data_IF_914109950439
#
_entry.id   IF_914109950439
#
_cell.length_a   1.000
_cell.length_b   1.000
_cell.length_c   1.000
_cell.angle_alpha   90.00
_cell.angle_beta   90.00
_cell.angle_gamma   90.00
#
_symmetry.space_group_name_H-M   'P 1'
#
loop_
_entity.id
_entity.type
_entity.pdbx_description
1 polymer ?
#
# COMPACT_ATOMS: atom_id res chain seq x y z
N UNK A 1 7.27 27.78 -4.27
CA UNK A 1 7.09 27.16 -2.64
C UNK A 1 8.25 25.98 -2.93
N UNK A 2 9.24 25.81 -1.69
CA UNK A 2 9.89 24.32 -1.30
C UNK A 2 9.18 23.22 -0.98
N UNK A 3 9.75 22.25 -0.98
CA UNK A 3 9.14 20.72 -1.08
C UNK A 3 8.86 20.78 0.66
N UNK A 4 9.10 21.02 1.31
CA UNK A 4 8.37 20.99 2.96
C UNK A 4 7.02 21.40 2.63
N UNK A 5 6.59 22.70 2.32
CA UNK A 5 5.42 23.44 2.08
C UNK A 5 4.59 22.86 1.16
N UNK A 6 5.19 22.32 0.05
CA UNK A 6 4.19 21.48 -0.46
C UNK A 6 3.84 20.60 -0.22
N UNK A 7 4.20 19.46 1.16
CA UNK A 7 4.24 18.30 1.43
C UNK A 7 3.21 18.88 2.94
N UNK A 8 2.88 19.73 3.61
CA UNK A 8 2.51 20.72 4.50
C UNK A 8 0.94 20.83 3.36
N UNK A 9 1.09 21.46 2.35
CA UNK A 9 -0.09 21.88 1.66
C UNK A 9 -1.07 20.37 1.42
N UNK A 10 -0.32 19.55 1.04
CA UNK A 10 -0.65 18.37 0.68
C UNK A 10 -1.55 17.23 1.90
N UNK A 11 -1.11 17.65 3.42
CA UNK A 11 -1.40 17.39 4.60
C UNK A 11 -0.54 16.08 4.23
N UNK A 12 0.25 15.86 4.23
CA UNK A 12 1.05 14.66 4.34
C UNK A 12 2.34 14.70 5.55
N UNK A 13 2.39 15.68 6.07
CA UNK A 13 3.60 15.95 7.78
C UNK A 13 2.40 15.86 8.75
N UNK A 14 2.67 14.84 9.62
CA UNK A 14 1.81 14.68 10.94
C UNK A 14 2.82 15.27 12.05
N UNK A 15 3.81 14.30 12.51
CA UNK A 15 5.01 14.93 13.44
C UNK A 15 6.61 14.96 12.69
N UNK A 16 7.03 16.02 13.75
CA UNK A 16 8.78 16.36 13.13
C UNK A 16 9.50 16.65 14.51
N UNK A 17 10.55 16.38 14.57
CA UNK A 17 11.76 16.45 15.60
C UNK A 17 11.44 18.08 15.60
N UNK A 18 12.07 18.93 14.36
CA UNK A 18 12.39 19.92 14.14
C UNK A 18 12.13 20.28 13.26
N UNK A 19 11.36 21.72 12.98
CA UNK A 19 10.64 21.49 11.96
C UNK A 19 12.04 22.80 10.83
N UNK A 20 12.27 23.97 11.27
CA UNK A 20 13.50 24.10 10.85
C UNK A 20 14.53 23.34 9.91
N UNK A 21 15.50 22.71 10.84
CA UNK A 21 16.09 22.16 10.13
C UNK A 21 15.84 20.73 8.95
N UNK A 22 15.30 20.22 9.40
CA UNK A 22 14.19 19.53 8.37
C UNK A 22 13.48 20.10 7.40
N UNK A 23 13.02 21.60 7.17
CA UNK A 23 12.84 22.27 6.37
C UNK A 23 14.36 22.60 5.21
N UNK A 24 15.19 22.83 5.95
CA UNK A 24 16.54 23.39 5.26
C UNK A 24 16.86 22.40 4.63
N UNK A 25 16.79 20.59 5.14
CA UNK A 25 17.46 19.70 4.81
C UNK A 25 16.87 19.28 3.24
N UNK A 26 14.91 18.90 3.29
CA UNK A 26 14.57 18.78 2.28
C UNK A 26 14.62 19.71 1.16
N UNK A 27 14.46 21.08 1.54
CA UNK A 27 14.25 22.43 0.26
C UNK A 27 15.52 22.63 -0.61
N UNK A 28 16.72 22.15 0.54
CA UNK A 28 17.89 22.33 -0.59
C UNK A 28 18.54 21.10 -1.13
N UNK A 29 17.60 19.69 -0.74
CA UNK A 29 18.44 18.79 -1.40
C UNK A 29 19.01 17.59 -0.99
N UNK A 30 19.30 17.68 0.55
CA UNK A 30 20.12 17.77 1.23
C UNK A 30 19.63 16.40 2.16
N UNK A 31 18.91 16.15 2.56
CA UNK A 31 18.31 15.20 3.23
C UNK A 31 18.36 13.36 2.46
N UNK A 32 19.78 12.82 3.34
CA UNK A 32 19.70 11.04 2.57
C UNK A 32 18.73 10.96 3.57
N UNK A 33 17.98 10.37 2.77
CA UNK A 33 16.77 10.06 4.62
C UNK A 33 16.37 8.31 4.07
N UNK A 34 15.35 7.40 4.64
CA UNK A 34 15.39 6.13 4.92
C UNK A 34 13.53 6.24 4.98
N UNK A 35 13.04 4.79 4.61
CA UNK A 35 11.57 4.56 4.80
C UNK A 35 11.61 2.78 5.15
N UNK A 36 11.41 2.31 5.90
CA UNK A 36 11.76 1.01 6.45
C UNK A 36 10.16 0.06 5.61
N UNK A 37 10.47 -0.90 5.14
CA UNK A 37 9.71 -1.88 4.35
C UNK A 37 9.69 -3.17 4.72
N UNK A 38 8.83 -4.05 5.81
CA UNK A 38 8.78 -5.43 6.18
C UNK A 38 8.47 -6.30 5.14
N UNK A 39 9.33 -6.87 4.71
CA UNK A 39 8.60 -7.83 3.18
C UNK A 39 7.57 -9.17 3.78
N UNK A 40 6.53 -8.53 4.20
CA UNK A 40 5.58 -9.82 4.95
C UNK A 40 5.10 -10.17 3.68
N UNK A 41 4.88 -9.78 2.52
CA UNK A 41 4.47 -10.52 1.77
C UNK A 41 5.13 -10.24 0.17
N UNK A 42 4.82 -10.73 -1.20
CA UNK A 42 5.56 -10.30 -2.08
C UNK A 42 5.27 -9.56 -3.04
N UNK A 43 4.63 -8.36 -2.46
CA UNK A 43 3.96 -7.51 -3.22
C UNK A 43 3.91 -6.11 -2.23
N UNK A 44 3.90 -5.16 -2.56
CA UNK A 44 3.35 -3.55 -1.91
C UNK A 44 1.65 -3.78 -1.94
N UNK A 45 1.21 -2.98 -1.47
CA UNK A 45 -0.25 -2.77 -1.40
C UNK A 45 -0.38 -1.22 -1.09
N UNK A 46 -1.69 -0.95 -1.64
CA UNK A 46 -1.85 1.11 -1.31
C UNK A 46 -1.33 1.34 -0.09
N UNK A 47 -1.23 0.50 1.42
CA UNK A 47 -0.88 1.16 2.54
C UNK A 47 0.45 1.57 2.02
N UNK A 48 1.07 1.19 1.30
CA UNK A 48 2.35 1.48 1.27
C UNK A 48 2.42 2.68 0.33
N UNK A 49 1.49 2.89 -0.37
CA UNK A 49 1.65 4.21 -1.54
C UNK A 49 1.99 5.60 -1.06
N UNK A 50 1.61 6.28 0.06
CA UNK A 50 1.83 7.03 0.79
C UNK A 50 3.26 7.26 0.72
N UNK A 51 4.09 6.26 1.50
CA UNK A 51 5.31 6.45 1.57
C UNK A 51 6.22 6.44 0.37
N UNK A 52 5.95 5.61 -0.88
CA UNK A 52 6.13 5.78 -2.20
C UNK A 52 6.07 7.43 -2.77
N UNK A 53 4.67 7.41 -3.13
CA UNK A 53 4.74 8.94 -3.29
C UNK A 53 5.39 9.66 -2.77
N UNK A 54 5.49 9.96 -1.18
CA UNK A 54 6.74 10.67 -0.79
C UNK A 54 8.06 10.58 -1.04
N UNK A 55 8.61 9.18 -1.35
CA UNK A 55 10.08 9.42 -1.55
C UNK A 55 10.19 9.53 -3.27
N UNK A 56 9.19 9.16 -4.13
CA UNK A 56 9.70 10.27 -5.25
C UNK A 56 9.33 11.74 -5.17
N UNK A 57 8.63 12.14 -4.42
CA UNK A 57 8.45 14.07 -4.54
C UNK A 57 10.06 14.62 -3.58
N UNK A 58 9.98 13.84 -2.17
CA UNK A 58 11.62 13.85 -2.27
C UNK A 58 12.63 13.59 -3.17
N UNK A 59 12.53 12.49 -3.58
CA UNK A 59 13.28 12.55 -4.87
C UNK A 59 13.53 13.61 -5.74
N UNK A 60 12.49 13.84 -6.68
CA UNK A 60 12.27 14.79 -7.49
C UNK A 60 12.65 16.11 -6.95
N UNK A 61 12.98 16.64 -5.31
CA UNK A 61 12.92 17.24 -5.05
C UNK A 61 14.96 17.78 -4.89
N UNK A 62 15.30 16.50 -5.40
CA UNK A 62 16.82 16.37 -5.17
C UNK A 62 17.61 16.04 -4.05
N UNK A 63 16.40 15.45 -3.14
CA UNK A 63 16.78 14.24 -2.07
C UNK A 63 17.38 12.89 -2.29
N UNK A 64 17.87 12.11 -1.47
CA UNK A 64 18.25 10.79 -1.75
C UNK A 64 17.68 9.89 -0.49
N UNK A 65 16.84 9.04 -1.55
CA UNK A 65 15.87 7.79 -0.53
C UNK A 65 16.90 6.73 -0.57
N UNK A 66 16.68 6.06 0.74
CA UNK A 66 16.85 4.75 1.02
C UNK A 66 15.89 3.86 1.08
N UNK A 67 15.29 3.23 0.79
CA UNK A 67 14.74 1.65 0.79
C UNK A 67 15.22 0.87 1.41
N UNK A 68 14.92 1.04 3.07
CA UNK A 68 14.98 -0.58 4.05
C UNK A 68 14.06 -1.41 4.00
N UNK A 69 15.06 -2.24 3.41
CA UNK A 69 13.97 -3.49 3.40
C UNK A 69 14.65 -4.33 4.80
N UNK A 70 13.33 -4.64 5.73
CA UNK A 70 13.73 -5.41 6.70
C UNK A 70 13.34 -6.62 6.67
N UNK A 71 14.65 -7.54 6.04
CA UNK A 71 14.92 -8.93 6.25
C UNK A 71 15.34 -8.98 7.17
N UNK A 72 15.88 -8.53 8.00
CA UNK A 72 16.52 -8.94 10.16
C UNK A 72 15.52 -8.74 10.66
N UNK A 73 14.59 -7.36 10.58
CA UNK A 73 13.31 -7.21 11.14
C UNK A 73 12.30 -7.76 10.88
N UNK A 74 11.74 -8.42 9.66
CA UNK A 74 10.88 -9.70 9.59
C UNK A 74 11.20 -10.76 10.20
N UNK A 75 12.08 -11.42 10.62
CA UNK A 75 12.19 -12.91 11.58
C UNK A 75 11.79 -12.06 12.86
N UNK A 76 11.66 -10.79 13.08
CA UNK A 76 10.86 -10.84 14.93
C UNK A 76 9.78 -9.99 14.47
N UNK A 77 9.45 -9.05 13.78
CA UNK A 77 8.08 -8.51 13.52
C UNK A 77 7.76 -7.49 14.21
N UNK A 78 7.09 -5.91 13.58
CA UNK A 78 6.88 -4.85 14.25
C UNK A 78 5.91 -5.08 15.06
N UNK A 79 5.72 -4.54 16.13
CA UNK A 79 4.78 -4.64 16.85
C UNK A 79 3.90 -3.30 17.15
N UNK A 80 3.99 -2.10 16.21
CA UNK A 80 3.20 -1.10 16.48
C UNK A 80 2.02 -1.24 15.54
N UNK A 81 1.31 -0.64 16.43
CA UNK A 81 -0.49 -0.24 15.18
C UNK A 81 -0.87 -2.00 15.55
N UNK A 82 -0.50 -2.56 15.97
CA UNK A 82 -0.98 -4.13 16.10
C UNK A 82 -1.49 -4.61 17.63
N UNK A 83 -2.07 -6.06 17.55
CA UNK A 83 -2.96 -6.46 18.37
C UNK A 83 -2.21 -8.18 18.60
N UNK A 84 -1.60 -8.49 17.76
CA UNK A 84 -1.47 -9.66 17.77
C UNK A 84 0.14 -9.94 17.48
N UNK A 85 1.17 -10.87 17.67
CA UNK A 85 2.20 -11.07 16.82
C UNK A 85 1.91 -11.68 15.48
N UNK A 86 3.49 -11.00 14.78
CA UNK A 86 3.38 -11.87 13.62
C UNK A 86 3.88 -13.13 13.17
N UNK A 87 3.40 -13.58 12.30
CA UNK A 87 4.04 -14.86 11.92
C UNK A 87 5.79 -15.15 11.53
N UNK A 88 6.49 -15.99 11.97
CA UNK A 88 7.79 -15.75 10.85
C UNK A 88 7.87 -16.58 10.16
N UNK A 89 8.41 -15.51 9.34
CA UNK A 89 8.72 -16.53 7.61
C UNK A 89 9.96 -16.61 7.50
N UNK A 90 10.28 -17.54 6.26
CA UNK A 90 11.78 -18.41 6.45
C UNK A 90 12.59 -17.08 5.31
N UNK A 91 13.64 -17.45 5.69
CA UNK A 91 14.73 -16.46 5.04
C UNK A 91 14.60 -16.68 3.26
N UNK A 92 14.40 -17.91 2.67
CA UNK A 92 13.83 -17.61 1.16
C UNK A 92 12.33 -16.94 1.27
N UNK A 93 11.31 -17.26 1.84
CA UNK A 93 10.47 -16.28 1.66
C UNK A 93 11.00 -15.17 1.60
N UNK A 94 11.57 -14.15 2.59
CA UNK A 94 11.45 -12.89 2.70
C UNK A 94 12.65 -12.07 1.18
N UNK A 95 13.60 -13.35 1.22
CA UNK A 95 14.42 -13.05 -0.30
C UNK A 95 13.82 -12.74 -1.80
N UNK A 96 12.81 -13.94 -1.58
CA UNK A 96 11.77 -13.34 -2.37
C UNK A 96 11.10 -12.33 -2.66
N UNK A 97 10.43 -11.74 -0.94
CA UNK A 97 9.51 -11.02 -1.38
C UNK A 97 10.27 -9.18 -1.41
N UNK A 98 11.74 -9.53 -1.19
CA UNK A 98 12.62 -8.69 -1.03
C UNK A 98 12.95 -8.12 -3.00
N UNK A 99 13.04 -9.01 -3.79
CA UNK A 99 13.24 -9.08 -5.15
C UNK A 99 11.85 -8.48 -5.82
N UNK A 100 10.79 -8.77 -5.28
CA UNK A 100 9.19 -8.34 -5.73
C UNK A 100 9.46 -6.76 -5.40
N UNK A 101 9.46 -6.33 -4.28
CA UNK A 101 9.65 -5.22 -3.65
C UNK A 101 10.46 -4.47 -4.38
N UNK A 102 11.58 -4.61 -4.74
CA UNK A 102 12.52 -3.80 -5.59
C UNK A 102 12.14 -3.13 -7.09
N UNK A 103 11.37 -4.64 -7.93
CA UNK A 103 10.40 -4.31 -9.23
C UNK A 103 9.58 -3.46 -8.89
N UNK A 104 8.80 -3.52 -8.01
CA UNK A 104 7.57 -2.21 -7.99
C UNK A 104 7.91 -0.70 -7.27
N UNK A 105 9.36 -0.68 -6.55
CA UNK A 105 9.23 0.30 -6.35
C UNK A 105 10.32 0.97 -7.17
N UNK A 106 11.04 0.83 -8.50
CA UNK A 106 11.42 1.06 -9.61
C UNK A 106 10.52 2.09 -10.06
N UNK A 107 9.37 1.76 -10.25
CA UNK A 107 8.25 2.36 -10.72
C UNK A 107 8.18 3.58 -10.33
N UNK A 108 8.31 3.66 -8.68
CA UNK A 108 8.18 5.32 -8.27
C UNK A 108 9.97 5.93 -7.87
N UNK A 109 10.69 5.42 -7.75
CA UNK A 109 12.12 6.09 -7.39
C UNK A 109 13.48 5.23 -8.46
N UNK A 110 14.22 6.27 -8.97
CA UNK A 110 15.02 5.73 -10.06
C UNK A 110 16.35 5.06 -8.69
N UNK A 111 16.93 4.36 -8.93
CA UNK A 111 17.70 3.45 -8.42
C UNK A 111 18.61 3.72 -8.98
N UNK A 112 20.35 4.44 -7.71
CA UNK A 112 21.57 4.45 -8.66
C UNK A 112 22.60 4.92 -7.61
N UNK A 113 23.97 5.36 -8.14
CA UNK A 113 24.74 5.38 -6.99
C UNK A 113 24.85 6.91 -6.39
N UNK A 114 24.03 8.09 -7.32
CA UNK A 114 23.72 9.06 -6.68
C UNK A 114 22.01 9.45 -6.75
N UNK A 115 21.10 7.78 -6.71
CA UNK A 115 20.10 8.22 -6.40
C UNK A 115 19.48 7.60 -5.47
N UNK A 116 18.71 6.82 -5.50
CA UNK A 116 17.94 5.80 -4.57
C UNK A 116 18.48 4.87 -4.38
N UNK A 117 19.01 4.15 -3.00
CA UNK A 117 19.44 3.12 -2.89
C UNK A 117 18.84 2.47 -2.13
N UNK A 118 18.66 0.58 -2.68
CA UNK A 118 17.99 0.09 -1.66
C UNK A 118 19.04 -1.10 -0.86
N UNK A 119 18.84 -1.22 0.68
CA UNK A 119 19.45 -1.78 1.09
C UNK A 119 18.97 -2.86 2.42
N UNK A 120 19.26 -4.14 2.39
CA UNK A 120 19.00 -5.07 3.34
C UNK A 120 19.40 -4.72 5.13
N UNK A 121 18.49 -4.85 6.12
CA UNK A 121 18.90 -4.56 7.22
C UNK A 121 19.68 -6.25 7.69
N UNK A 122 19.36 -7.19 7.41
CA UNK A 122 19.89 -8.18 7.45
C UNK A 122 21.69 -8.63 7.31
N UNK A 123 21.57 -7.79 6.33
CA UNK A 123 23.20 -7.38 5.78
C UNK A 123 24.35 -6.72 7.79
N UNK A 124 23.78 -6.60 8.40
CA UNK A 124 24.08 -6.14 9.61
C UNK A 124 23.47 -6.62 10.75
N UNK A 125 22.11 -7.03 10.55
CA UNK A 125 21.82 -7.15 12.05
C UNK A 125 21.57 -8.67 12.35
N UNK A 126 21.95 -9.52 11.21
CA UNK A 126 22.13 -10.76 11.55
C UNK A 126 23.41 -11.22 12.15
N UNK A 127 24.24 -10.05 11.83
CA UNK A 127 25.57 -10.90 12.07
C UNK A 127 26.18 -10.34 13.63
N UNK A 128 25.01 -9.89 14.50
CA UNK A 128 25.19 -8.65 15.43
C UNK A 128 25.70 -9.81 16.26
N UNK A 129 27.13 -9.75 17.34
CA UNK A 129 26.95 -10.11 18.38
C UNK A 129 26.01 -9.66 19.53
N UNK A 130 24.99 -10.43 20.15
CA UNK A 130 24.34 -10.24 21.05
C UNK A 130 24.65 -9.81 22.16
N UNK A 131 26.25 -9.93 23.32
CA UNK A 131 26.34 -9.06 24.01
C UNK A 131 26.64 -7.44 23.85
N UNK A 132 27.40 -7.56 22.63
CA UNK A 132 28.28 -6.40 22.53
C UNK A 132 26.84 -5.52 21.67
N UNK A 133 25.88 -5.72 20.99
CA UNK A 133 24.82 -5.02 21.21
C UNK A 133 24.05 -4.59 22.41
N UNK A 134 23.92 -5.55 23.51
CA UNK A 134 23.51 -5.17 24.55
C UNK A 134 24.46 -3.98 25.19
N UNK A 135 25.60 -3.98 25.30
CA UNK A 135 26.49 -3.03 26.06
C UNK A 135 26.97 -2.14 25.47
N UNK A 136 26.87 -1.91 24.20
CA UNK A 136 27.31 -0.49 23.33
C UNK A 136 25.64 0.37 22.96
N UNK A 137 24.70 -0.53 22.53
CA UNK A 137 23.39 -0.04 22.09
C UNK A 137 22.01 -0.22 22.94
N UNK A 138 22.21 -1.24 23.97
CA UNK A 138 21.31 -1.67 25.07
C UNK A 138 21.39 -0.38 26.04
N UNK A 139 22.57 -0.50 26.36
CA UNK A 139 22.97 0.66 27.25
C UNK A 139 22.25 2.93 27.27
N UNK A 140 21.98 2.32 26.08
CA UNK A 140 21.67 3.75 25.44
C UNK A 140 19.90 4.03 25.60
N UNK A 141 19.35 2.71 26.03
CA UNK A 141 17.81 2.53 26.21
C UNK A 141 17.43 2.42 27.75
N UNK A 142 16.44 3.12 28.31
CA UNK A 142 15.74 3.00 29.46
C UNK A 142 14.61 2.10 29.38
N UNK A 143 14.36 1.06 29.82
CA UNK A 143 13.19 0.01 29.73
C UNK A 143 12.22 1.14 30.40
N UNK A 144 12.25 1.28 31.47
CA UNK A 144 10.70 2.67 31.58
C UNK A 144 10.36 3.31 30.94
N UNK A 145 11.36 4.04 30.11
CA UNK A 145 10.71 5.00 28.77
C UNK A 145 10.22 3.94 27.56
N UNK A 146 11.02 2.89 27.42
CA UNK A 146 10.26 2.34 26.21
C UNK A 146 8.94 1.74 26.70
N UNK A 147 8.80 1.25 27.23
CA UNK A 147 7.61 0.54 28.04
C UNK A 147 6.20 1.85 28.22
N UNK A 148 6.98 3.27 28.52
CA UNK A 148 5.57 4.31 27.84
C UNK A 148 5.64 4.57 26.67
N UNK A 149 6.44 4.16 25.70
CA UNK A 149 6.03 3.89 24.47
C UNK A 149 4.82 3.40 23.89
N UNK A 150 3.88 4.54 22.85
CA UNK A 150 2.27 3.85 22.27
C UNK A 150 2.78 2.94 21.94
N UNK A 151 4.20 2.30 21.00
CA UNK A 151 3.93 1.42 19.95
C UNK A 151 4.10 -0.05 21.34
N UNK A 152 4.17 0.58 22.30
CA UNK A 152 3.84 -1.21 23.45
C UNK A 152 2.83 -0.88 24.28
N UNK A 153 2.14 0.17 24.59
CA UNK A 153 0.49 0.09 25.63
C UNK A 153 -0.27 -0.56 24.60
N UNK A 154 -0.47 -1.14 23.73
CA UNK A 154 -1.26 -1.97 23.00
C UNK A 154 -1.31 -3.25 23.27
N UNK A 155 0.12 -3.44 22.92
CA UNK A 155 0.89 -5.19 23.07
C UNK A 155 0.80 -5.44 24.57
N UNK A 156 1.46 -4.35 25.64
CA UNK A 156 1.13 -4.64 27.09
C UNK A 156 0.24 -5.61 27.51
N UNK A 157 -1.38 -5.36 27.31
CA UNK A 157 -2.31 -5.56 27.79
C UNK A 157 -2.67 -6.64 27.60
N UNK A 158 -2.17 -7.32 26.24
CA UNK A 158 -2.56 -8.80 25.51
C UNK A 158 -1.13 -9.34 26.14
N UNK A 159 -0.24 -8.81 26.27
CA UNK A 159 1.39 -10.00 26.88
C UNK A 159 2.32 -9.45 25.57
N UNK A 160 2.71 -8.42 25.97
CA UNK A 160 4.47 -7.93 24.98
C UNK A 160 5.67 -9.51 25.24
N UNK A 161 6.00 -10.06 24.45
CA UNK A 161 6.89 -10.97 24.19
C UNK A 161 8.65 -9.72 24.37
N UNK A 162 9.61 -10.35 24.83
CA UNK A 162 10.54 -9.80 25.13
C UNK A 162 11.32 -9.83 23.82
N UNK A 163 10.67 -10.32 22.50
CA UNK A 163 11.35 -10.57 21.32
C UNK A 163 11.00 -9.17 20.86
N UNK A 164 9.06 -9.08 20.63
CA UNK A 164 8.91 -7.65 20.29
C UNK A 164 9.38 -6.54 21.24
N UNK A 165 9.54 -6.59 22.33
CA UNK A 165 10.41 -5.79 22.93
C UNK A 165 11.99 -4.98 22.48
N UNK A 166 11.94 -5.92 21.89
CA UNK A 166 13.54 -5.37 21.25
C UNK A 166 13.09 -4.93 19.50
N UNK A 167 12.29 -5.04 19.02
CA UNK A 167 12.20 -4.14 17.49
C UNK A 167 12.75 -2.96 17.75
N UNK A 168 11.84 -2.00 18.82
CA UNK A 168 12.42 -0.69 18.92
C UNK A 168 14.15 -0.15 18.51
N UNK A 169 14.77 -1.64 19.45
CA UNK A 169 16.43 -1.30 20.04
C UNK A 169 16.75 -1.43 18.17
N UNK A 170 16.19 -2.22 17.40
CA UNK A 170 16.42 -3.02 16.38
C UNK A 170 16.90 -1.87 14.98
N UNK A 171 15.50 -1.76 15.07
CA UNK A 171 14.94 -0.08 14.48
C UNK A 171 15.58 1.05 14.53
N UNK A 172 16.14 1.50 15.93
CA UNK A 172 17.05 2.05 16.33
C UNK A 172 18.13 2.65 15.88
N UNK A 173 19.11 1.26 16.12
CA UNK A 173 20.35 0.36 14.95
C UNK A 173 20.44 0.29 13.89
N UNK A 174 18.87 0.03 13.32
CA UNK A 174 18.98 0.30 11.54
C UNK A 174 19.69 2.04 11.08
N UNK A 175 18.97 2.90 12.08
CA UNK A 175 18.76 4.57 11.64
C UNK A 175 20.70 5.05 11.79
N UNK A 176 21.22 3.88 12.94
CA UNK A 176 22.13 4.98 13.38
C UNK A 176 23.23 4.01 12.30
N UNK A 177 23.14 2.70 11.66
CA UNK A 177 23.79 2.32 11.22
C UNK A 177 23.96 3.22 9.56
N UNK A 178 22.95 2.95 9.12
CA UNK A 178 22.34 4.24 7.94
C UNK A 178 23.28 5.59 7.98
N UNK A 179 22.78 6.29 9.37
CA UNK A 179 23.64 7.29 9.52
C UNK A 179 25.15 7.43 9.40
N UNK A 180 25.50 6.71 10.21
CA UNK A 180 27.20 6.06 9.95
C UNK A 180 27.58 5.84 8.27
N UNK A 181 26.70 4.76 7.49
CA UNK A 181 27.49 4.47 6.45
C UNK A 181 26.76 4.83 5.25
N UNK A 182 25.80 5.33 5.41
CA UNK A 182 25.36 6.30 3.82
C UNK A 182 25.14 7.69 4.27
N UNK A 183 25.29 8.41 5.60
CA UNK A 183 25.52 9.80 5.20
C UNK A 183 23.47 9.59 5.84
N UNK A 184 22.60 8.70 6.02
CA UNK A 184 21.30 8.96 6.30
C UNK A 184 21.10 9.93 7.81
N UNK A 185 20.43 10.92 7.23
CA UNK A 185 20.42 11.94 8.46
C UNK A 185 18.74 12.12 8.66
N UNK A 186 17.71 11.61 8.11
CA UNK A 186 16.26 11.82 8.15
C UNK A 186 16.07 10.35 8.41
N UNK A 187 14.73 9.90 8.78
CA UNK A 187 13.68 8.80 8.97
C UNK A 187 12.17 9.40 8.77
N UNK A 188 12.00 8.63 7.76
CA UNK A 188 10.20 8.75 7.00
C UNK A 188 9.47 7.39 7.78
N UNK A 189 8.48 7.78 8.35
CA UNK A 189 7.37 6.58 8.57
C UNK A 189 5.84 6.56 8.98
N UNK A 190 5.32 5.82 8.78
CA UNK A 190 3.73 6.21 9.87
C UNK A 190 3.61 6.73 11.06
N UNK A 191 2.53 7.17 11.72
CA UNK A 191 2.36 8.08 12.99
C UNK A 191 2.75 6.77 14.00
N UNK A 192 2.38 5.52 13.88
CA UNK A 192 2.68 4.66 14.21
C UNK A 192 3.65 4.31 14.77
N UNK A 193 4.81 4.55 14.33
CA UNK A 193 6.66 4.35 13.54
C UNK A 193 7.28 5.35 14.94
N UNK A 194 6.73 6.29 15.14
CA UNK A 194 7.13 7.96 15.83
C UNK A 194 7.99 7.38 16.85
N UNK A 195 7.32 6.32 18.10
CA UNK A 195 8.72 6.10 19.03
C UNK A 195 9.78 5.19 18.55
N UNK A 196 9.77 4.23 17.73
CA UNK A 196 10.82 3.91 17.26
C UNK A 196 11.61 4.97 16.33
N UNK A 197 11.08 5.69 16.02
CA UNK A 197 12.34 7.01 14.98
C UNK A 197 13.06 8.06 16.08
N UNK A 198 11.96 7.98 17.07
CA UNK A 198 12.88 8.84 17.63
C UNK A 198 13.73 7.93 18.52
N UNK A 199 13.89 6.63 19.19
CA UNK A 199 14.59 5.89 19.59
C UNK A 199 16.51 5.57 19.14
N UNK A 200 15.99 5.76 17.25
CA UNK A 200 17.07 5.98 16.32
C UNK A 200 17.36 7.37 16.83
N UNK A 201 16.91 8.74 16.70
CA UNK A 201 17.58 9.89 16.56
C UNK A 201 18.39 9.81 18.22
N UNK A 202 17.91 9.48 19.11
CA UNK A 202 18.46 9.63 20.40
C UNK A 202 19.78 8.96 20.40
N UNK A 203 19.64 7.64 19.92
CA UNK A 203 20.65 6.47 20.10
C UNK A 203 22.03 7.57 19.33
N UNK A 204 21.46 7.62 17.95
CA UNK A 204 22.46 8.93 17.44
C UNK A 204 23.06 9.98 18.28
N UNK A 205 22.67 10.30 18.33
CA UNK A 205 22.46 11.81 19.89
C UNK A 205 23.51 11.07 20.72
N UNK A 206 23.19 10.34 21.76
CA UNK A 206 24.25 9.40 22.75
C UNK A 206 25.21 9.28 22.54
N UNK A 207 25.36 8.23 21.14
CA UNK A 207 26.64 7.56 20.55
C UNK A 207 27.56 8.82 19.49
N UNK A 208 27.49 9.76 19.38
CA UNK A 208 27.83 10.40 17.79
C UNK A 208 28.18 11.74 18.15
N UNK A 209 26.77 12.38 18.85
CA UNK A 209 26.65 13.88 19.57
C UNK A 209 26.54 14.24 18.04
N UNK A 210 25.72 13.91 17.44
CA UNK A 210 24.99 14.33 16.00
C UNK A 210 23.76 14.24 16.27
N UNK A 211 23.03 15.30 15.42
CA UNK A 211 21.13 15.11 15.40
C UNK A 211 21.01 14.44 13.72
N UNK A 212 19.78 13.67 14.07
CA UNK A 212 19.37 13.08 13.21
C UNK A 212 17.60 13.20 13.29
N UNK A 213 17.32 13.68 12.23
CA UNK A 213 15.72 13.81 11.94
C UNK A 213 14.59 12.72 11.89
N UNK A 214 13.06 12.87 12.40
CA UNK A 214 12.31 11.62 12.01
C UNK A 214 11.04 13.08 11.50
N UNK A 215 10.56 11.96 10.77
CA UNK A 215 8.92 12.83 10.39
C UNK A 215 7.95 11.86 10.04
N UNK A 216 7.07 11.92 10.93
CA UNK A 216 5.76 10.92 10.09
C UNK A 216 4.38 11.48 9.21
N UNK A 217 4.71 10.54 8.30
CA UNK A 217 3.75 10.89 7.45
C UNK A 217 2.26 10.75 8.15
N UNK A 218 1.14 11.24 7.81
CA UNK A 218 -0.52 10.98 7.64
C UNK A 218 -0.46 9.87 7.14
N UNK A 219 -1.46 9.22 7.86
CA UNK A 219 -2.31 7.84 7.33
C UNK A 219 -3.33 8.02 6.69
N UNK A 220 -3.40 7.17 5.37
CA UNK A 220 -4.31 7.20 4.39
C UNK A 220 -5.78 6.83 5.30
N UNK A 221 -6.52 7.25 5.60
CA UNK A 221 -7.78 6.80 6.33
C UNK A 221 -9.17 7.24 5.37
N UNK A 222 -10.16 6.63 5.39
CA UNK A 222 -11.59 7.37 5.07
C UNK A 222 -12.19 8.14 5.53
N UNK A 223 -13.68 8.34 5.52
CA UNK A 223 -14.17 9.36 6.38
C UNK A 223 -14.62 8.35 7.55
N UNK A 224 -14.72 7.46 7.24
CA UNK A 224 -15.00 6.58 8.15
C UNK A 224 -14.22 6.51 9.51
N UNK A 225 -12.80 6.88 8.96
CA UNK A 225 -10.95 6.62 9.91
C UNK A 225 -10.94 5.32 9.92
N UNK A 226 -11.40 4.56 8.83
CA UNK A 226 -10.16 3.13 8.63
C UNK A 226 -9.09 3.22 7.76
N UNK A 227 -8.01 3.01 7.77
CA UNK A 227 -7.06 2.61 6.55
C UNK A 227 -7.48 2.07 5.25
N UNK A 228 -7.54 2.83 4.50
CA UNK A 228 -7.26 2.40 2.98
C UNK A 228 -6.46 1.29 2.55
N UNK A 229 -7.07 1.00 1.34
CA UNK A 229 -5.97 -0.16 0.57
C UNK A 229 -6.59 -1.70 0.91
N UNK A 230 -7.87 -1.58 1.52
CA UNK A 230 -8.22 -2.91 2.05
C UNK A 230 -9.77 -2.80 1.50
N UNK A 231 -9.75 -4.27 0.76
CA UNK A 231 -11.51 -4.07 0.35
C UNK A 231 -12.01 -5.18 1.08
N UNK A 232 -13.29 -5.93 0.81
CA UNK A 232 -14.03 -7.37 1.66
C UNK A 232 -13.09 -8.24 0.73
N UNK A 233 -12.34 -8.47 -0.57
CA UNK A 233 -11.88 -9.12 -0.76
C UNK A 233 -10.15 -9.43 -0.52
N UNK A 234 -10.06 -8.20 0.56
CA UNK A 234 -8.68 -8.33 0.86
C UNK A 234 -7.38 -7.09 0.53
N UNK A 235 -6.93 -7.29 0.42
CA UNK A 235 -5.38 -6.05 0.00
C UNK A 235 -5.48 -5.76 -1.38
N UNK A 236 -5.84 -4.20 -1.22
CA UNK A 236 -5.57 -4.01 -3.31
C UNK A 236 -3.42 -3.62 -3.40
N UNK A 237 -3.52 -4.30 -3.85
CA UNK A 237 -1.43 -4.68 -4.39
C UNK A 237 -1.50 -4.10 -5.85
N UNK A 238 -0.23 -3.57 -5.57
CA UNK A 238 0.62 -3.09 -6.64
C UNK A 238 1.42 -4.03 -7.85
N UNK A 239 0.98 -5.23 -7.24
CA UNK A 239 1.45 -6.21 -8.29
C UNK A 239 -0.20 -6.28 -9.35
N UNK A 240 0.68 -6.31 -11.17
CA UNK A 240 -0.49 -6.34 -11.49
C UNK A 240 -1.47 -7.82 -11.95
N UNK A 241 -0.22 -9.18 -11.38
CA UNK A 241 -1.01 -9.84 -10.94
C UNK A 241 -2.37 -10.32 -9.84
N UNK A 242 -2.19 -9.68 -9.15
CA UNK A 242 -2.56 -9.95 -7.77
C UNK A 242 -3.79 -9.01 -7.72
N UNK A 243 -3.65 -7.80 -8.13
CA UNK A 243 -4.57 -6.63 -8.58
C UNK A 243 -4.56 -6.36 -10.06
N UNK A 244 -5.35 -6.35 -10.98
CA UNK A 244 -4.92 -6.01 -12.03
C UNK A 244 -4.97 -4.43 -11.99
N UNK A 245 -4.43 -3.84 -13.38
CA UNK A 245 -4.77 -2.36 -13.62
C UNK A 245 -5.86 -2.21 -13.73
N UNK A 246 -7.17 -3.10 -13.90
CA UNK A 246 -8.60 -2.63 -13.98
C UNK A 246 -9.92 -2.58 -12.83
N UNK A 247 -9.24 -3.53 -12.05
CA UNK A 247 -9.27 -3.68 -10.81
C UNK A 247 -8.95 -2.06 -9.91
N UNK A 248 -7.23 -2.49 -9.93
CA UNK A 248 -6.66 -0.65 -9.22
C UNK A 248 -7.90 0.22 -9.80
N UNK A 249 -8.32 0.59 -10.99
CA UNK A 249 -8.55 1.84 -11.51
C UNK A 249 -9.95 1.89 -10.54
N UNK A 250 -10.68 0.63 -10.60
CA UNK A 250 -12.23 0.86 -10.20
C UNK A 250 -11.72 0.85 -8.55
N UNK A 251 -10.75 0.66 -8.18
CA UNK A 251 -10.77 0.69 -6.65
C UNK A 251 -10.67 2.45 -6.06
N UNK A 252 -10.05 2.82 -7.06
CA UNK A 252 -10.17 4.51 -6.77
C UNK A 252 -11.20 5.11 -7.30
N UNK A 253 -11.52 4.57 -8.63
CA UNK A 253 -12.87 5.32 -9.00
C UNK A 253 -14.32 4.74 -8.00
N UNK A 254 -14.58 4.02 -7.56
CA UNK A 254 -15.39 3.94 -6.81
C UNK A 254 -15.08 3.98 -4.81
N UNK A 255 -13.93 5.12 -4.51
CA UNK A 255 -13.63 6.04 -3.30
C UNK A 255 -14.92 6.77 -2.94
N UNK A 256 -15.16 7.00 -1.82
CA UNK A 256 -16.45 8.09 -1.23
C UNK A 256 -16.11 9.27 -1.84
N UNK A 257 -17.38 10.05 -2.08
CA UNK A 257 -17.57 11.17 -2.37
C UNK A 257 -16.91 12.11 -1.34
N UNK A 258 -16.68 11.89 -0.18
CA UNK A 258 -16.02 12.60 1.11
C UNK A 258 -14.61 12.83 1.33
N UNK A 259 -14.09 11.36 0.25
CA UNK A 259 -12.52 11.41 0.03
C UNK A 259 -11.91 11.35 -0.98
N UNK A 260 -12.69 11.54 -2.32
CA UNK A 260 -11.69 11.56 -3.36
C UNK A 260 -10.53 13.03 -3.75
N UNK A 261 -11.09 13.88 -2.92
CA UNK A 261 -10.32 15.30 -3.45
C UNK A 261 -9.10 15.42 -2.48
N UNK A 262 -9.73 14.63 -0.94
CA UNK A 262 -8.33 14.35 0.07
C UNK A 262 -7.70 13.09 -0.56
N UNK A 263 -7.67 12.32 -1.85
CA UNK A 263 -6.77 11.81 -2.05
C UNK A 263 -6.17 11.96 -2.97
N UNK A 264 -7.11 12.47 -4.08
CA UNK A 264 -6.12 13.71 -5.00
C UNK A 264 -5.13 14.16 -4.65
N UNK A 265 -5.40 15.15 -3.36
CA UNK A 265 -4.39 16.15 -2.68
C UNK A 265 -2.88 15.78 -2.13
N UNK A 266 -3.17 14.51 -1.54
CA UNK A 266 -2.22 13.68 -0.54
C UNK A 266 -1.50 12.34 -1.93
N UNK A 267 -1.60 11.84 -2.90
CA UNK A 267 -1.59 10.71 -3.67
C UNK A 267 -1.38 11.51 -5.04
N UNK A 268 -1.86 12.49 -5.89
CA UNK A 268 -1.98 12.51 -7.12
C UNK A 268 -0.64 13.57 -7.55
N UNK A 269 0.49 13.72 -8.39
CA UNK A 269 1.33 14.89 -8.56
C UNK A 269 1.19 16.12 -9.75
N UNK A 270 -0.13 16.24 -9.48
CA UNK A 270 -0.84 17.15 -10.05
C UNK A 270 -0.69 18.66 -9.14
N UNK A 271 -0.52 19.78 -10.16
CA UNK A 271 -0.18 20.75 -9.39
C UNK A 271 -1.15 21.22 -8.54
N UNK A 272 -0.91 21.95 -7.39
CA UNK A 272 -1.41 22.10 -6.15
C UNK A 272 -2.74 23.53 -6.69
N UNK A 273 -2.61 24.10 -7.87
CA UNK A 273 -3.37 25.25 -7.88
C UNK A 273 -4.64 24.46 -8.61
N UNK A 274 -4.11 23.50 -9.16
CA UNK A 274 -5.79 23.19 -10.15
C UNK A 274 -6.51 21.80 -8.94
N UNK A 275 -5.78 21.12 -7.90
CA UNK A 275 -6.46 21.02 -7.01
C UNK A 275 -7.19 21.87 -5.77
N UNK A 276 -6.68 23.54 -5.72
CA UNK A 276 -7.21 24.00 -5.22
C UNK A 276 -8.26 24.35 -5.91
N UNK A 277 -8.39 24.50 -7.09
CA UNK A 277 -9.97 24.36 -8.22
C UNK A 277 -10.67 23.14 -7.94
N UNK A 278 -10.05 22.17 -7.82
CA UNK A 278 -10.82 21.14 -7.30
C UNK A 278 -11.54 21.03 -6.10
N UNK A 279 -11.02 21.18 -5.13
CA UNK A 279 -11.40 21.43 -3.85
C UNK A 279 -12.99 22.26 -3.72
N UNK A 280 -13.51 22.94 -5.13
CA UNK A 280 -14.77 23.65 -4.78
C UNK A 280 -15.83 22.96 -6.05
N UNK A 281 -15.47 21.54 -6.15
CA UNK A 281 -15.96 20.88 -6.83
C UNK A 281 -17.09 19.92 -6.05
N UNK A 282 -18.64 19.75 -6.13
CA UNK A 282 -19.65 19.11 -5.59
C UNK A 282 -20.28 18.46 -6.86
N UNK A 283 -21.31 17.42 -6.23
CA UNK A 283 -22.37 16.49 -6.88
C UNK A 283 -21.75 15.60 -8.03
N UNK A 284 -21.97 15.99 -9.01
CA UNK A 284 -21.48 15.07 -10.49
C UNK A 284 -20.19 15.76 -10.79
N UNK A 285 -19.01 16.63 -10.19
CA UNK A 285 -18.08 17.02 -10.51
C UNK A 285 -17.06 16.20 -9.79
N UNK A 286 -17.79 15.56 -8.63
CA UNK A 286 -16.87 14.43 -7.62
C UNK A 286 -16.88 13.17 -9.02
N UNK A 287 -17.66 12.80 -9.57
CA UNK A 287 -17.46 11.46 -10.53
C UNK A 287 -16.26 12.16 -11.63
N UNK A 288 -15.71 13.36 -11.92
CA UNK A 288 -14.72 13.19 -12.65
C UNK A 288 -13.69 13.66 -11.56
N UNK A 289 -13.78 14.08 -10.83
CA UNK A 289 -12.40 13.79 -9.96
C UNK A 289 -11.97 12.40 -9.47
N UNK A 290 -13.44 11.79 -9.09
CA UNK A 290 -12.72 10.05 -9.17
C UNK A 290 -11.73 9.24 -10.46
N UNK A 291 -12.31 10.02 -11.54
CA UNK A 291 -11.91 10.03 -12.92
C UNK A 291 -10.27 9.99 -13.20
N UNK A 292 -10.30 11.38 -12.66
CA UNK A 292 -8.87 11.54 -12.64
C UNK A 292 -7.67 11.17 -11.39
N UNK A 293 -8.52 10.75 -10.15
CA UNK A 293 -7.75 10.09 -9.31
C UNK A 293 -7.67 8.42 -9.49
N UNK A 294 -8.24 8.13 -10.30
CA UNK A 294 -8.43 6.60 -10.79
C UNK A 294 -7.03 6.21 -12.24
N UNK A 295 -7.34 7.37 -12.91
CA UNK A 295 -6.38 7.32 -13.90
C UNK A 295 -4.91 8.04 -13.30
N UNK A 296 -4.53 9.15 -13.26
CA UNK A 296 -3.52 9.68 -11.94
C UNK A 296 -2.27 8.44 -11.37
N UNK A 297 -3.39 7.56 -10.76
CA UNK A 297 -2.57 6.42 -9.49
C UNK A 297 -2.43 5.36 -10.14
N UNK A 298 -3.24 4.93 -11.32
CA UNK A 298 -3.23 3.56 -12.14
C UNK A 298 -1.80 4.17 -13.29
N UNK A 299 -1.86 5.14 -13.74
CA UNK A 299 -0.70 5.33 -14.49
C UNK A 299 0.76 5.61 -13.78
N UNK A 300 0.61 6.02 -12.58
CA UNK A 300 1.78 5.89 -12.00
C UNK A 300 2.20 4.75 -11.26
N UNK A 301 1.47 3.51 -10.95
CA UNK A 301 1.64 2.62 -11.10
C UNK A 301 1.75 1.53 -11.62
N UNK A 302 0.87 1.28 -13.17
CA UNK A 302 0.73 0.13 -13.88
C UNK A 302 1.20 0.63 -15.40
N UNK A 303 1.39 2.27 -15.47
CA UNK A 303 1.87 2.86 -16.36
C UNK A 303 0.68 3.36 -17.33
N UNK A 304 0.81 4.64 -18.60
CA UNK A 304 -0.09 5.48 -18.79
C UNK A 304 -0.57 4.57 -19.59
N UNK A 305 -0.37 3.21 -20.46
CA UNK A 305 -0.93 2.56 -21.40
C UNK A 305 -2.12 1.86 -20.63
N UNK A 306 -1.75 1.23 -19.93
CA UNK A 306 -2.75 0.37 -19.01
C UNK A 306 -3.87 1.30 -18.33
N UNK A 307 -3.52 2.56 -17.40
CA UNK A 307 -4.83 3.55 -17.30
C UNK A 307 -5.37 3.89 -18.05
N UNK A 308 -4.92 3.96 -19.50
CA UNK A 308 -5.67 4.40 -20.77
C UNK A 308 -6.70 3.20 -20.96
N UNK A 309 -6.16 2.00 -20.95
CA UNK A 309 -7.41 0.55 -20.97
C UNK A 309 -8.30 0.86 -20.12
N UNK A 310 -8.17 0.50 -18.93
CA UNK A 310 -8.87 0.94 -17.99
C UNK A 310 -10.09 1.84 -17.98
N UNK A 311 -9.77 3.33 -18.29
CA UNK A 311 -10.68 4.00 -18.05
C UNK A 311 -10.95 3.85 -19.81
N UNK A 312 -10.94 3.76 -20.61
CA UNK A 312 -11.95 2.90 -21.67
C UNK A 312 -12.75 2.15 -21.42
N UNK A 313 -12.27 1.18 -20.26
CA UNK A 313 -13.17 0.20 -20.37
C UNK A 313 -14.36 0.15 -18.98
N UNK A 314 -14.26 1.22 -17.91
CA UNK A 314 -14.45 1.59 -17.26
C UNK A 314 -15.67 2.30 -17.97
N UNK A 315 -15.80 3.23 -19.24
CA UNK A 315 -16.29 4.38 -19.82
C UNK A 315 -17.06 3.49 -20.58
N UNK A 316 -16.81 2.59 -21.06
CA UNK A 316 -17.63 1.29 -21.98
C UNK A 316 -18.58 1.10 -21.50
N UNK A 317 -19.02 -0.01 -20.46
CA UNK A 317 -19.29 -0.31 -19.39
C UNK A 317 -20.60 0.44 -19.11
N UNK A 318 -20.12 1.80 -18.42
CA UNK A 318 -21.04 2.73 -17.93
C UNK A 318 -21.90 3.39 -19.04
N UNK A 319 -21.66 3.69 -20.46
CA UNK A 319 -22.08 3.94 -22.00
C UNK A 319 -23.09 2.74 -22.81
N UNK A 320 -22.95 1.47 -22.30
CA UNK A 320 -23.58 0.67 -22.52
C UNK A 320 -23.64 -0.09 -24.24
N UNK A 321 -22.16 0.30 -24.46
CA UNK A 321 -21.27 -0.45 -25.67
C UNK A 321 -20.05 -0.89 -25.26
N UNK A 322 -20.12 -2.45 -24.43
CA UNK A 322 -18.99 -2.66 -23.59
C UNK A 322 -18.07 -3.64 -25.05
N UNK A 323 -16.63 -2.62 -24.71
CA UNK A 323 -15.56 -3.30 -25.35
C UNK A 323 -15.57 -4.42 -23.90
N UNK A 324 -15.49 -5.77 -23.74
CA UNK A 324 -14.61 -6.47 -22.64
C UNK A 324 -13.73 -7.10 -22.50
N UNK A 325 -12.88 -6.27 -23.68
CA UNK A 325 -11.32 -6.93 -24.11
C UNK A 325 -10.46 -7.07 -22.37
N UNK A 326 -10.82 -6.32 -21.64
CA UNK A 326 -9.76 -5.53 -20.32
C UNK A 326 -10.65 -5.97 -19.38
N UNK A 327 -11.71 -6.62 -19.00
CA UNK A 327 -12.24 -6.95 -18.36
C UNK A 327 -11.66 -7.72 -17.25
N UNK A 328 -12.18 -7.78 -15.42
CA UNK A 328 -11.51 -8.86 -15.19
C UNK A 328 -12.39 -10.28 -15.65
N UNK A 329 -11.27 -10.87 -16.35
CA UNK A 329 -12.01 -12.61 -16.83
C UNK A 329 -11.16 -13.74 -15.98
N UNK A 330 -12.15 -14.69 -15.93
CA UNK A 330 -11.52 -16.05 -15.93
C UNK A 330 -11.71 -16.94 -16.88
N UNK A 331 -10.92 -17.71 -17.05
CA UNK A 331 -10.94 -18.55 -17.88
C UNK A 331 -11.09 -20.26 -17.46
N UNK A 332 -12.16 -20.55 -17.64
CA UNK A 332 -12.71 -22.32 -17.08
C UNK A 332 -12.06 -23.07 -18.28
N UNK A 333 -11.22 -24.62 -17.38
CA UNK A 333 -11.26 -25.39 -18.19
C UNK A 333 -12.76 -26.37 -18.69
N UNK A 334 -12.32 -27.49 -19.22
CA UNK A 334 -13.78 -28.07 -19.61
C UNK A 334 -13.99 -28.90 -18.73
N UNK A 335 -12.84 -29.62 -17.94
CA UNK A 335 -13.23 -30.45 -16.60
C UNK A 335 -14.08 -29.74 -15.51
N UNK A 336 -14.09 -28.27 -15.65
CA UNK A 336 -14.83 -27.73 -14.36
C UNK A 336 -16.20 -27.53 -14.91
N UNK A 337 -16.44 -27.84 -15.52
CA UNK A 337 -17.82 -27.86 -16.04
C UNK A 337 -18.54 -29.52 -15.80
N UNK A 338 -19.71 -29.14 -14.49
CA UNK A 338 -20.07 -30.80 -14.47
C UNK A 338 -21.39 -31.49 -15.54
N UNK A 339 -21.19 -32.40 -16.22
CA UNK A 339 -22.21 -32.65 -17.57
C UNK A 339 -22.30 -31.83 -18.42
N UNK A 340 -21.35 -30.49 -18.95
CA UNK A 340 -21.16 -29.97 -19.89
C UNK A 340 -21.85 -28.86 -19.30
N UNK A 341 -22.13 -28.19 -18.51
CA UNK A 341 -22.70 -26.99 -17.68
C UNK A 341 -22.32 -26.71 -16.35
N UNK A 342 -22.55 -25.38 -15.94
CA UNK A 342 -21.77 -24.84 -14.17
C UNK A 342 -23.12 -23.99 -14.23
N UNK A 343 -23.07 -24.32 -13.03
CA UNK A 343 -24.38 -23.40 -11.83
C UNK A 343 -23.78 -21.99 -12.05
N UNK A 344 -24.72 -21.09 -11.86
CA UNK A 344 -24.66 -19.50 -12.12
C UNK A 344 -23.24 -18.90 -10.53
N UNK A 345 -24.04 -19.67 -9.52
CA UNK A 345 -23.46 -19.53 -8.23
C UNK A 345 -22.31 -20.15 -7.79
N UNK A 346 -21.92 -21.16 -8.50
CA UNK A 346 -20.49 -21.83 -8.77
C UNK A 346 -19.44 -20.47 -9.78
N UNK A 347 -20.28 -20.24 -10.70
CA UNK A 347 -19.33 -18.89 -11.66
C UNK A 347 -19.59 -17.51 -10.52
N UNK A 348 -20.03 -17.21 -9.65
CA UNK A 348 -20.38 -16.26 -9.20
C UNK A 348 -19.54 -16.14 -7.85
N UNK A 349 -18.83 -17.00 -7.24
CA UNK A 349 -17.53 -17.52 -6.15
C UNK A 349 -16.48 -17.75 -7.17
N UNK A 350 -16.59 -18.45 -8.30
CA UNK A 350 -14.96 -18.65 -8.92
C UNK A 350 -14.50 -17.34 -9.18
N UNK A 351 -15.46 -16.42 -9.69
CA UNK A 351 -14.94 -15.00 -10.01
C UNK A 351 -14.96 -14.03 -9.58
N UNK A 352 -14.81 -14.55 -8.03
CA UNK A 352 -14.88 -13.37 -6.72
C UNK A 352 -15.78 -12.68 -6.60
N UNK A 353 -17.25 -12.73 -7.64
CA UNK A 353 -18.13 -11.68 -7.17
C UNK A 353 -18.96 -12.01 -5.97
N UNK A 354 -18.73 -13.80 -5.57
CA UNK A 354 -19.23 -13.25 -4.36
C UNK A 354 -18.45 -14.80 -3.37
N UNK A 355 -18.27 -13.89 -2.23
CA UNK A 355 -17.28 -15.11 -1.23
C UNK A 355 -17.66 -16.48 -0.99
N UNK A 356 -18.71 -16.91 -1.12
CA UNK A 356 -19.86 -17.94 -0.75
C UNK A 356 -20.40 -18.19 -1.67
N UNK A 357 -21.29 -20.07 -1.76
CA UNK A 357 -22.56 -20.09 -2.81
C UNK A 357 -23.99 -19.44 -1.70
N UNK A 358 -23.82 -19.42 -0.59
CA UNK A 358 -25.16 -18.63 0.11
C UNK A 358 -25.15 -17.43 -0.28
N UNK A 359 -23.48 -16.38 0.10
CA UNK A 359 -23.96 -15.25 -0.59
C UNK A 359 -24.52 -14.85 -1.66
N UNK A 360 -23.92 -15.89 -2.82
CA UNK A 360 -24.44 -15.88 -4.60
C UNK A 360 -25.80 -16.09 -4.62
N UNK A 361 -26.45 -17.01 -3.96
CA UNK A 361 -27.74 -17.43 -3.52
C UNK A 361 -28.39 -16.17 -3.36
N UNK A 362 -27.91 -15.49 -1.86
CA UNK A 362 -28.84 -14.44 -1.48
C UNK A 362 -29.08 -12.87 -2.81
N UNK A 363 -27.73 -12.87 -3.09
CA UNK A 363 -27.54 -12.32 -4.38
C UNK A 363 -28.57 -12.13 -5.33
N UNK A 364 -28.13 -13.10 -6.39
CA UNK A 364 -29.64 -13.90 -6.97
C UNK A 364 -30.67 -13.93 -6.65
N UNK A 365 -31.36 -14.21 -5.34
CA UNK A 365 -32.87 -13.86 -4.90
C UNK A 365 -32.76 -12.66 -4.53
N UNK A 366 -32.64 -11.64 -4.15
CA UNK A 366 -32.44 -10.20 -3.98
C UNK A 366 -32.71 -9.66 -5.75
N UNK A 367 -32.08 -10.04 -6.75
CA UNK A 367 -32.10 -9.80 -7.90
C UNK A 367 -30.50 -8.62 -8.00
N UNK A 368 -29.84 -8.77 -7.27
CA UNK A 368 -28.58 -8.33 -7.60
C UNK A 368 -27.57 -8.53 -8.86
N UNK A 369 -27.78 -9.69 -9.43
CA UNK A 369 -26.86 -10.21 -10.23
C UNK A 369 -27.79 -9.99 -11.89
N UNK A 370 -26.68 -9.65 -12.80
CA UNK A 370 -27.05 -9.97 -14.14
C UNK A 370 -25.71 -10.49 -14.95
N UNK A 371 -26.19 -11.16 -15.55
CA UNK A 371 -25.43 -12.13 -16.79
C UNK A 371 -26.39 -11.27 -18.41
N UNK A 372 -24.79 -10.63 -19.07
CA UNK A 372 -24.85 -10.10 -20.29
C UNK A 372 -26.36 -8.83 -20.22
N UNK A 373 -26.28 -8.21 -19.15
CA UNK A 373 -27.48 -7.14 -18.66
C UNK A 373 -28.79 -7.78 -18.60
N UNK A 374 -29.04 -9.10 -18.87
CA UNK A 374 -30.62 -9.49 -18.23
C UNK A 374 -30.19 -9.88 -16.83
N UNK A 375 -31.15 -9.69 -15.98
CA UNK A 375 -31.51 -9.57 -14.53
C UNK A 375 -31.62 -11.43 -14.49
N UNK A 376 -30.71 -11.72 -13.49
CA UNK A 376 -31.12 -13.25 -13.07
C UNK A 376 -31.67 -13.29 -11.24
N UNK A 377 -32.82 -14.16 -11.76
CA UNK A 377 -33.30 -14.29 -10.22
C UNK A 377 -33.66 -15.38 -9.75
N UNK A 378 -32.80 -16.71 -11.17
CA UNK A 378 -33.28 -18.05 -10.50
C UNK A 378 -31.69 -18.67 -10.34
N UNK A 379 -31.89 -19.25 -9.21
CA UNK A 379 -31.04 -19.60 -7.90
C UNK A 379 -30.37 -21.19 -8.86
N UNK A 380 -30.89 -21.66 -9.92
CA UNK A 380 -30.75 -22.85 -10.26
C UNK A 380 -29.99 -22.43 -12.27
N UNK A 381 -30.05 -21.83 -12.22
CA UNK A 381 -29.48 -20.91 -13.52
C UNK A 381 -28.25 -21.69 -14.00
N UNK A 382 -27.96 -22.20 -14.87
CA UNK A 382 -26.77 -22.90 -15.76
C UNK A 382 -26.50 -22.33 -17.15
N UNK A 383 -25.11 -22.74 -17.17
CA UNK A 383 -24.83 -22.03 -18.39
C UNK A 383 -23.93 -23.51 -19.22
N UNK A 384 -24.20 -23.72 -20.53
CA UNK A 384 -23.63 -24.38 -21.17
C UNK A 384 -22.05 -24.31 -21.53
N UNK A 385 -21.04 -24.90 -21.95
CA UNK A 385 -19.68 -24.61 -23.08
C UNK A 385 -19.99 -24.21 -23.77
N UNK A 386 -20.99 -23.80 -24.94
CA UNK A 386 -21.15 -23.30 -26.03
C UNK A 386 -21.32 -21.45 -25.29
N UNK A 387 -22.40 -21.29 -24.37
CA UNK A 387 -22.52 -19.82 -24.05
C UNK A 387 -21.18 -19.31 -23.19
N UNK A 388 -20.57 -20.25 -22.67
CA UNK A 388 -19.18 -20.12 -21.85
C UNK A 388 -18.21 -19.50 -23.21
N UNK A 389 -17.80 -20.20 -24.14
CA UNK A 389 -16.98 -19.92 -25.03
C UNK A 389 -17.13 -18.34 -26.10
N UNK A 390 -18.52 -18.42 -25.94
CA UNK A 390 -19.54 -17.27 -26.30
C UNK A 390 -18.34 -15.69 -25.15
N UNK A 391 -18.39 -15.98 -23.99
CA UNK A 391 -17.58 -15.31 -23.24
C UNK A 391 -19.17 -14.56 -22.70
N UNK A 392 -19.40 -14.66 -20.89
CA UNK A 392 -20.52 -14.43 -19.83
C UNK A 392 -20.13 -12.88 -19.48
N UNK A 393 -20.66 -12.06 -19.05
CA UNK A 393 -20.34 -10.88 -18.92
C UNK A 393 -21.17 -11.05 -17.29
N UNK A 394 -20.66 -11.53 -15.96
CA UNK A 394 -21.17 -11.20 -14.65
C UNK A 394 -21.31 -10.25 -14.16
N UNK A 395 -22.54 -9.66 -13.82
CA UNK A 395 -22.55 -8.04 -12.78
C UNK A 395 -22.93 -8.60 -11.42
N UNK A 396 -22.41 -8.27 -10.17
CA UNK A 396 -23.43 -8.20 -9.43
C UNK A 396 -23.15 -6.55 -8.86
N UNK A 397 -24.39 -6.10 -8.48
CA UNK A 397 -25.19 -4.70 -8.32
C UNK A 397 -24.52 -3.64 -9.33
N UNK A 398 -24.16 -2.70 -8.89
CA UNK A 398 -24.31 -1.61 -9.94
C UNK A 398 -22.70 -1.74 -10.60
N UNK A 399 -21.78 -1.75 -9.85
CA UNK A 399 -20.13 -1.44 -9.64
C UNK A 399 -19.29 -2.69 -10.40
N UNK A 400 -19.48 -4.11 -9.78
CA UNK A 400 -18.80 -5.05 -9.74
C UNK A 400 -19.30 -6.16 -11.16
N UNK A 401 -18.10 -6.03 -11.94
CA UNK A 401 -18.44 -6.71 -13.31
C UNK A 401 -17.42 -8.04 -13.59
N UNK A 402 -17.53 -9.14 -14.11
CA UNK A 402 -16.63 -9.91 -14.53
C UNK A 402 -16.71 -10.77 -15.50
N UNK A 403 -15.91 -11.46 -16.66
CA UNK A 403 -16.02 -11.84 -17.45
C UNK A 403 -15.74 -13.30 -17.49
N UNK A 404 -16.18 -14.06 -18.14
CA UNK A 404 -15.83 -15.82 -17.83
C UNK A 404 -15.94 -16.09 -19.28
N UNK A 405 -15.00 -17.39 -19.81
CA UNK A 405 -14.87 -17.81 -20.93
C UNK A 405 -14.63 -19.03 -20.81
N UNK A 406 -15.13 -20.17 -21.88
CA UNK A 406 -14.56 -21.30 -21.34
C UNK A 406 -13.16 -21.52 -22.26
N UNK A 407 -11.64 -22.13 -22.03
CA UNK A 407 -10.99 -22.21 -22.79
C UNK A 407 -10.96 -23.78 -23.62
#
# INVERSE_FOLDING_TARGET
MGIYEELVARGLIAQVTNEEEIRELVDNGKATFYIGFDPTADSLHVGHFMALCLMKRLQMAGNKPIALIGGGTGHIGDPSGRTDMRSMMTKETIDHNCACFKKQMERFIEFGEDKALMVNNADWLLDLNYVELLREVGACFSVNNMLRAECYKQRMEKGLSFLEFNYMIMQSYDFYYLFQHYGCNMQFGGNDQWSNMLGGTELIRKKLGKDAHAMTITLLLNSEGKKMGKTASGAVWLDPNKTSPYEFYQYWRNVEDADVLKCIRMLTFLPLEQIDEMDKWEGSQLNRAKEILAYELTALVHGEEEAKKAEASAKALFGGAGDSEHMPSTELAEDELAGGVIDLMTLLVKTGLCTTKSDARRNIQQGGVMVDDEKVTDTGKTYTADELKAGLILRRGKKNFHKVILK
#
